data_IF_453246619238
#
_entry.id   IF_453246619238
#
_cell.length_a   1.000
_cell.length_b   1.000
_cell.length_c   1.000
_cell.angle_alpha   90.00
_cell.angle_beta   90.00
_cell.angle_gamma   90.00
#
_symmetry.space_group_name_H-M   'P 1'
#
loop_
_entity.id
_entity.type
_entity.pdbx_description
1 polymer ?
#
# COMPACT_ATOMS: atom_id res chain seq x y z
N UNK A 1 10.78 -0.46 12.00
CA UNK A 1 10.14 0.56 12.41
C UNK A 1 9.06 0.27 13.45
N UNK A 2 9.21 1.01 14.83
CA UNK A 2 8.36 0.74 15.90
C UNK A 2 6.81 1.35 15.49
N UNK A 3 5.94 0.52 15.54
CA UNK A 3 4.11 1.68 15.83
C UNK A 3 4.14 2.90 15.66
N UNK A 4 4.55 3.91 16.79
CA UNK A 4 5.28 4.99 17.38
C UNK A 4 5.72 5.99 16.54
N UNK A 5 6.81 5.48 15.93
CA UNK A 5 7.25 6.18 14.70
C UNK A 5 7.03 5.91 13.51
N UNK A 6 5.89 4.56 12.96
CA UNK A 6 5.11 3.97 12.09
C UNK A 6 3.79 5.36 12.10
N UNK A 7 2.98 5.90 13.46
CA UNK A 7 2.41 7.17 13.28
C UNK A 7 2.58 8.25 13.24
N UNK A 8 4.00 8.82 13.42
CA UNK A 8 3.99 10.39 13.46
C UNK A 8 4.74 9.89 12.13
N UNK A 9 5.31 9.09 11.13
CA UNK A 9 5.52 9.52 9.62
C UNK A 9 4.12 9.78 9.07
N UNK A 10 3.04 8.79 9.13
CA UNK A 10 1.55 8.96 8.53
C UNK A 10 0.99 9.94 9.02
N UNK A 11 1.35 10.55 9.96
CA UNK A 11 0.47 12.33 10.78
C UNK A 11 0.96 13.32 9.78
N UNK A 12 2.69 12.93 9.46
CA UNK A 12 2.78 14.04 8.85
C UNK A 12 2.94 13.73 6.91
N UNK A 13 2.51 12.79 6.67
CA UNK A 13 1.95 12.98 5.33
C UNK A 13 0.66 13.07 5.07
N UNK A 14 0.42 14.20 4.86
CA UNK A 14 -1.23 14.50 4.66
C UNK A 14 -1.87 14.16 3.43
N UNK A 15 -1.28 13.71 2.53
CA UNK A 15 -1.88 12.54 1.14
C UNK A 15 -0.92 12.12 0.56
N UNK A 16 -1.14 10.90 -0.26
CA UNK A 16 -0.85 9.98 -1.22
C UNK A 16 -1.40 10.09 -2.03
N UNK A 17 -0.87 11.16 -2.61
CA UNK A 17 -0.89 11.88 -4.27
C UNK A 17 0.65 11.78 -4.91
N UNK A 18 0.42 10.43 -5.81
CA UNK A 18 1.82 10.50 -6.48
C UNK A 18 1.61 11.37 -7.81
N UNK A 19 0.47 11.85 -8.22
CA UNK A 19 0.12 12.60 -9.78
C UNK A 19 1.49 13.19 -9.68
N UNK A 20 2.39 14.05 -9.16
CA UNK A 20 3.53 14.80 -9.11
C UNK A 20 4.30 14.00 -9.51
N UNK A 21 4.81 13.24 -9.38
CA UNK A 21 6.05 12.51 -9.94
C UNK A 21 5.88 11.98 -10.98
N UNK A 22 4.96 11.85 -11.77
CA UNK A 22 4.61 11.85 -13.27
C UNK A 22 5.10 10.01 -13.67
N UNK A 23 4.86 9.32 -13.12
CA UNK A 23 5.59 8.17 -12.53
C UNK A 23 4.82 7.14 -14.05
N UNK A 24 5.47 6.69 -14.68
CA UNK A 24 5.05 5.82 -16.05
C UNK A 24 5.04 4.43 -15.59
N UNK A 25 3.90 3.73 -15.00
CA UNK A 25 4.46 2.44 -14.86
C UNK A 25 3.80 1.19 -15.68
N UNK A 26 4.38 0.21 -15.97
CA UNK A 26 4.16 -1.10 -16.43
C UNK A 26 4.29 -1.96 -15.64
N UNK A 27 3.23 -2.92 -15.21
CA UNK A 27 2.62 -4.17 -14.61
C UNK A 27 3.61 -5.56 -15.29
N UNK A 28 4.17 -6.30 -14.83
CA UNK A 28 4.38 -7.34 -15.94
C UNK A 28 3.85 -8.57 -15.12
N UNK A 29 2.80 -8.53 -14.28
CA UNK A 29 2.18 -9.74 -13.85
C UNK A 29 0.66 -9.35 -14.20
N UNK A 30 -0.52 -10.23 -14.34
CA UNK A 30 -1.90 -10.35 -14.72
C UNK A 30 -2.62 -9.89 -13.14
N UNK A 31 -2.25 -9.03 -12.57
CA UNK A 31 -2.71 -8.46 -11.74
C UNK A 31 -3.47 -7.42 -11.32
N UNK A 32 -4.41 -7.46 -11.33
CA UNK A 32 -5.23 -5.60 -11.12
C UNK A 32 -6.54 -5.72 -9.88
N UNK A 33 -6.22 -5.48 -8.48
CA UNK A 33 -6.93 -5.40 -7.56
C UNK A 33 -8.37 -5.37 -8.05
N UNK A 34 -8.31 -3.56 -8.62
CA UNK A 34 -9.70 -2.95 -8.58
C UNK A 34 -10.63 -3.74 -9.63
N UNK A 35 -10.14 -4.69 -10.55
CA UNK A 35 -10.50 -5.75 -11.19
C UNK A 35 -11.27 -7.03 -10.82
N UNK A 36 -10.48 -7.57 -9.65
CA UNK A 36 -10.92 -8.30 -8.60
C UNK A 36 -12.02 -7.72 -7.86
N UNK A 37 -12.16 -6.70 -7.55
CA UNK A 37 -12.67 -6.04 -6.01
C UNK A 37 -14.56 -5.81 -7.32
N UNK A 38 -14.45 -5.47 -8.41
CA UNK A 38 -15.20 -5.87 -9.38
C UNK A 38 -15.92 -6.42 -10.01
N UNK A 39 -14.92 -7.52 -10.26
CA UNK A 39 -15.33 -9.00 -10.56
C UNK A 39 -16.05 -9.51 -9.64
N UNK A 40 -15.74 -9.48 -7.84
CA UNK A 40 -16.58 -10.22 -7.26
C UNK A 40 -17.23 -9.57 -6.47
N UNK A 41 -18.02 -8.51 -6.69
CA UNK A 41 -19.08 -7.90 -6.24
C UNK A 41 -19.91 -8.02 -7.20
N UNK A 42 -20.95 -7.13 -6.06
CA UNK A 42 -22.62 -7.27 -6.68
C UNK A 42 -23.14 -5.89 -6.58
N UNK A 43 -24.59 -5.59 -6.61
CA UNK A 43 -24.66 -3.84 -6.63
C UNK A 43 -25.26 -4.02 -4.94
N UNK A 44 -25.70 -5.57 -4.31
CA UNK A 44 -25.78 -5.39 -2.87
C UNK A 44 -24.69 -5.75 -1.85
N UNK A 45 -23.39 -5.78 -2.49
CA UNK A 45 -22.27 -5.70 -2.07
C UNK A 45 -21.72 -4.75 -0.77
N UNK A 46 -21.52 -5.43 0.56
CA UNK A 46 -21.00 -4.70 1.41
C UNK A 46 -19.24 -4.78 1.48
N UNK A 47 -18.83 -3.30 1.30
CA UNK A 47 -17.20 -3.64 0.85
C UNK A 47 -16.23 -3.13 2.27
N UNK A 48 -15.59 -3.08 2.57
CA UNK A 48 -14.53 -2.74 4.09
C UNK A 48 -13.02 -2.34 3.16
N UNK A 49 -12.76 -1.33 3.34
CA UNK A 49 -11.23 -1.26 2.82
C UNK A 49 -10.50 -0.54 4.19
N UNK A 50 -9.48 -1.50 4.30
CA UNK A 50 -8.39 -0.89 5.68
C UNK A 50 -7.36 -0.25 4.97
N UNK A 51 -6.86 0.64 5.68
CA UNK A 51 -5.81 1.45 5.47
C UNK A 51 -6.54 2.36 4.16
N UNK A 52 -7.53 3.06 4.53
CA UNK A 52 -7.71 4.20 2.89
C UNK A 52 -7.10 4.71 2.44
N UNK A 53 -6.40 5.55 3.54
CA UNK A 53 -5.57 7.00 3.08
C UNK A 53 -6.75 7.90 3.32
N UNK A 54 -6.19 8.94 2.34
CA UNK A 54 -7.34 10.07 1.97
C UNK A 54 -8.39 10.10 1.20
N UNK A 55 -8.77 8.51 0.78
CA UNK A 55 -9.55 7.81 0.18
C UNK A 55 -9.53 7.98 -1.38
N UNK A 56 -8.65 8.68 -2.14
CA UNK A 56 -8.77 8.67 -3.62
C UNK A 56 -8.86 7.75 -4.39
N UNK A 57 -7.94 6.61 -4.08
CA UNK A 57 -8.36 5.09 -4.54
C UNK A 57 -9.43 4.51 -4.58
N UNK A 58 -9.90 4.71 -3.20
CA UNK A 58 -11.73 4.25 -3.07
C UNK A 58 -12.73 5.00 -4.28
N UNK A 59 -12.11 6.48 -3.79
CA UNK A 59 -13.39 7.15 -4.70
C UNK A 59 -13.30 7.09 -5.81
N UNK A 60 -12.17 6.71 -6.83
CA UNK A 60 -12.13 6.68 -7.95
C UNK A 60 -12.26 5.56 -8.70
N UNK A 61 -12.20 4.44 -8.06
CA UNK A 61 -12.05 2.84 -8.22
C UNK A 61 -12.81 1.96 -7.92
N UNK A 62 -13.38 1.96 -6.96
CA UNK A 62 -14.18 0.78 -5.97
C UNK A 62 -15.40 1.07 -7.12
N UNK A 63 -16.31 -0.06 -6.86
CA UNK A 63 -17.58 -0.75 -7.90
C UNK A 63 -18.78 0.49 -7.05
N UNK A 64 -19.80 0.40 -7.50
CA UNK A 64 -21.26 1.20 -6.98
C UNK A 64 -21.56 0.04 -6.86
N UNK A 65 -21.55 -0.02 -5.40
CA UNK A 65 -22.58 -0.84 -3.87
C UNK A 65 -22.88 -0.82 -3.20
N UNK A 66 -24.03 -1.36 -2.46
CA UNK A 66 -24.91 -0.70 -1.16
C UNK A 66 -23.41 -0.05 -0.30
N UNK A 67 -22.65 -0.45 0.67
CA UNK A 67 -21.67 0.29 0.79
C UNK A 67 -20.61 -0.10 1.00
N UNK A 68 -20.05 1.25 1.31
CA UNK A 68 -18.17 1.01 1.20
C UNK A 68 -18.01 1.92 2.69
N UNK A 69 -17.05 0.97 3.60
CA UNK A 69 -16.48 1.58 4.65
C UNK A 69 -14.76 1.53 4.55
N UNK A 70 -14.18 3.08 4.35
CA UNK A 70 -13.27 3.09 4.64
C UNK A 70 -12.38 3.35 5.96
N UNK A 71 -10.92 2.61 5.98
CA UNK A 71 -11.08 2.89 7.60
C UNK A 71 -9.27 3.28 7.34
N UNK A 72 -8.86 4.25 8.34
CA UNK A 72 -7.09 4.46 8.32
C UNK A 72 -7.03 4.65 10.02
N UNK A 73 -6.46 4.61 10.62
CA UNK A 73 -5.85 4.53 11.73
C UNK A 73 -5.64 6.23 12.19
N UNK A 74 -5.18 6.75 10.89
CA UNK A 74 -4.95 8.40 11.12
C UNK A 74 -5.66 9.35 11.32
N UNK A 75 -6.12 10.16 12.29
CA UNK A 75 -7.24 11.40 11.92
C UNK A 75 -7.28 11.98 10.94
N UNK A 76 -5.61 12.69 10.64
CA UNK A 76 -5.40 13.50 9.27
C UNK A 76 -5.99 12.69 7.57
N UNK A 77 -5.57 11.06 7.95
CA UNK A 77 -5.96 10.75 6.35
C UNK A 77 -7.62 10.67 6.83
N UNK A 78 -8.32 10.26 7.46
CA UNK A 78 -9.91 10.13 7.74
C UNK A 78 -10.22 11.73 7.64
N UNK A 79 -9.71 12.64 7.90
CA UNK A 79 -10.14 14.34 7.70
C UNK A 79 -9.46 14.86 5.96
N UNK A 80 -8.97 14.11 5.48
CA UNK A 80 -8.63 14.06 4.51
C UNK A 80 -9.27 13.52 2.96
N UNK A 81 -10.06 12.26 3.59
CA UNK A 81 -11.13 11.32 2.67
C UNK A 81 -11.98 12.16 2.73
N UNK A 82 -12.67 12.37 3.89
CA UNK A 82 -14.10 13.11 4.22
C UNK A 82 -13.72 14.26 3.57
N UNK A 83 -12.72 15.48 3.23
CA UNK A 83 -13.01 16.39 2.42
C UNK A 83 -13.30 16.10 1.11
N UNK A 84 -12.37 14.84 0.77
CA UNK A 84 -12.30 13.74 -0.81
C UNK A 84 -14.00 13.70 -1.15
N UNK A 85 -14.22 13.16 -0.24
CA UNK A 85 -15.62 12.43 -0.26
C UNK A 85 -16.39 13.52 -0.75
N UNK A 86 -16.51 14.61 0.18
CA UNK A 86 -17.29 15.67 -0.26
C UNK A 86 -17.51 16.38 -1.59
N UNK A 87 -16.28 16.38 -2.21
CA UNK A 87 -15.89 16.55 -3.88
C UNK A 87 -16.69 15.58 -4.76
N UNK A 88 -16.78 15.04 -3.98
CA UNK A 88 -17.11 13.41 -4.56
C UNK A 88 -18.41 13.31 -4.89
N UNK A 89 -19.86 12.52 -5.73
CA UNK A 89 -20.92 12.14 -5.84
C UNK A 89 -21.32 11.27 -4.93
N UNK A 90 -20.01 10.21 -4.67
CA UNK A 90 -20.54 9.23 -3.84
C UNK A 90 -20.97 9.02 -2.61
N UNK A 91 -22.43 8.88 -2.63
CA UNK A 91 -23.17 8.62 -1.04
C UNK A 91 -23.30 7.29 -0.49
N UNK A 92 -22.82 5.97 -1.20
CA UNK A 92 -22.85 4.81 -0.60
C UNK A 92 -21.31 4.72 0.56
N UNK A 93 -20.86 5.61 0.80
CA UNK A 93 -19.07 5.73 1.66
C UNK A 93 -19.28 6.39 2.50
N UNK A 94 -18.62 5.61 3.55
CA UNK A 94 -18.03 6.37 4.78
C UNK A 94 -17.47 6.07 5.14
N UNK A 95 -16.25 7.14 5.88
CA UNK A 95 -14.72 7.01 6.58
C UNK A 95 -14.88 7.09 7.81
N UNK A 96 -14.25 6.17 8.53
CA UNK A 96 -13.91 5.87 9.96
C UNK A 96 -12.52 5.69 10.76
N UNK A 97 -11.82 6.55 11.90
CA UNK A 97 -10.59 6.01 11.98
C UNK A 97 -11.05 4.75 12.87
N UNK A 98 -9.62 4.14 12.82
CA UNK A 98 -10.09 2.78 12.96
C UNK A 98 -8.40 1.81 12.99
N UNK A 99 -7.90 0.87 14.49
CA UNK A 99 -7.02 0.47 13.69
C UNK A 99 -7.26 -0.76 13.40
N UNK A 100 -6.67 -1.05 12.49
CA UNK A 100 -6.92 -2.54 11.85
C UNK A 100 -6.29 -3.91 12.67
N UNK A 101 -5.76 -3.75 13.60
CA UNK A 101 -5.41 -4.95 14.54
C UNK A 101 -6.28 -4.88 15.50
N UNK A 102 -6.96 -4.09 15.66
CA UNK A 102 -8.36 -3.82 17.14
C UNK A 102 -9.56 -3.66 16.10
N UNK A 103 -9.63 -4.31 15.06
CA UNK A 103 -11.06 -3.86 14.30
C UNK A 103 -12.44 -4.15 15.56
N UNK A 104 -12.99 -2.68 15.28
CA UNK A 104 -14.84 -2.49 15.76
C UNK A 104 -15.64 -2.68 15.01
N UNK A 105 -16.05 -3.60 14.15
CA UNK A 105 -16.73 -3.79 12.91
C UNK A 105 -17.73 -5.21 13.13
N UNK A 106 -19.04 -4.98 12.51
CA UNK A 106 -19.84 -6.05 13.24
C UNK A 106 -19.50 -7.40 11.81
N UNK A 107 -19.45 -8.52 13.17
CA UNK A 107 -19.54 -9.92 12.42
C UNK A 107 -20.11 -10.44 11.75
N UNK A 108 -19.88 -11.00 10.35
CA UNK A 108 -20.92 -11.42 9.20
C UNK A 108 -21.56 -10.29 8.43
N UNK A 109 -20.71 -8.96 8.57
CA UNK A 109 -21.48 -7.76 7.78
C UNK A 109 -20.98 -7.38 6.49
N UNK A 110 -19.44 -7.91 6.14
CA UNK A 110 -19.16 -7.51 4.95
C UNK A 110 -18.85 -8.98 4.23
N UNK A 111 -19.05 -8.20 2.65
CA UNK A 111 -18.97 -9.20 1.16
C UNK A 111 -17.60 -9.36 0.91
N UNK A 112 -17.20 -8.22 0.92
CA UNK A 112 -15.67 -8.05 0.76
C UNK A 112 -14.05 -6.97 1.62
N UNK A 113 -13.91 -7.73 1.86
CA UNK A 113 -12.27 -7.32 2.93
C UNK A 113 -11.25 -6.57 2.15
N UNK A 114 -10.84 -5.61 1.67
CA UNK A 114 -9.68 -5.12 1.03
C UNK A 114 -8.48 -4.52 1.87
N UNK A 115 -7.52 -4.86 1.98
CA UNK A 115 -6.08 -4.67 2.45
C UNK A 115 -4.93 -3.88 1.31
N UNK A 116 -4.57 -2.85 1.88
CA UNK A 116 -3.57 -1.85 0.46
C UNK A 116 -2.55 -1.27 1.37
N UNK A 117 -1.37 -2.13 1.47
CA UNK A 117 -0.23 -1.58 1.50
C UNK A 117 -0.24 -1.09 3.34
N UNK A 118 -1.30 -1.97 4.37
CA UNK A 118 -1.29 -2.24 5.66
C UNK A 118 -1.17 -3.39 6.22
N UNK A 119 -1.01 -2.96 7.77
CA UNK A 119 -1.20 -4.54 8.82
C UNK A 119 -2.43 -4.61 8.69
N UNK A 120 -2.55 -5.85 8.66
CA UNK A 120 -3.93 -6.98 8.87
C UNK A 120 -4.23 -7.40 10.02
N UNK A 121 -5.40 -7.87 10.98
CA UNK A 121 -5.64 -9.54 11.48
C UNK A 121 -6.68 -10.19 11.08
N UNK A 122 -5.92 -10.88 10.13
CA UNK A 122 -6.68 -12.19 9.53
C UNK A 122 -7.49 -12.83 10.42
N UNK A 123 -7.84 -13.08 11.57
CA UNK A 123 -8.40 -13.53 12.15
C UNK A 123 -9.85 -12.89 12.46
N UNK A 124 -9.45 -11.25 12.86
CA UNK A 124 -10.61 -10.38 12.74
C UNK A 124 -11.89 -9.97 11.44
N UNK A 125 -10.36 -10.00 10.46
CA UNK A 125 -11.31 -9.88 9.50
C UNK A 125 -12.24 -11.17 8.77
N UNK A 126 -11.65 -12.53 9.50
CA UNK A 126 -12.74 -13.79 9.01
C UNK A 126 -13.51 -13.43 9.98
N UNK A 127 -13.97 -12.99 10.83
CA UNK A 127 -14.98 -12.45 11.91
C UNK A 127 -16.04 -11.73 11.35
N UNK A 128 -15.40 -11.02 10.52
CA UNK A 128 -16.26 -9.72 9.62
C UNK A 128 -16.87 -9.89 8.64
N UNK A 129 -16.29 -10.37 7.88
CA UNK A 129 -17.23 -11.33 6.73
C UNK A 129 -17.95 -12.41 6.63
N UNK A 130 -18.83 -12.37 6.21
CA UNK A 130 -20.16 -13.41 5.57
C UNK A 130 -19.28 -14.89 5.15
N UNK A 131 -19.91 -15.56 5.45
CA UNK A 131 -19.49 -17.18 5.02
C UNK A 131 -19.43 -16.67 3.18
N UNK A 132 -18.61 -17.48 2.25
CA UNK A 132 -18.63 -17.11 0.99
C UNK A 132 -18.06 -16.09 0.50
N UNK A 133 -17.43 -14.87 1.63
CA UNK A 133 -16.75 -13.35 1.30
C UNK A 133 -15.04 -13.56 0.97
N UNK A 134 -14.88 -12.27 0.47
CA UNK A 134 -13.26 -12.37 0.07
C UNK A 134 -12.70 -11.60 0.70
N UNK A 135 -11.46 -11.58 0.88
CA UNK A 135 -10.51 -11.09 1.20
C UNK A 135 -9.21 -10.88 0.23
N UNK A 136 -9.13 -9.70 0.31
CA UNK A 136 -8.06 -9.10 -1.00
C UNK A 136 -6.93 -8.54 -0.30
N UNK A 137 -5.40 -8.91 -0.45
CA UNK A 137 -4.76 -8.40 0.41
C UNK A 137 -3.77 -7.52 -1.12
N UNK A 138 -3.51 -6.03 -0.98
CA UNK A 138 -1.95 -6.13 -1.89
C UNK A 138 -1.14 -5.27 -1.22
N UNK A 139 -0.03 -5.87 -0.73
CA UNK A 139 1.16 -5.76 0.07
C UNK A 139 2.31 -5.49 -0.59
N UNK A 140 3.41 -4.54 0.34
CA UNK A 140 4.67 -4.78 -1.06
C UNK A 140 5.30 -5.68 -0.07
N UNK A 141 6.49 -6.35 -1.19
CA UNK A 141 6.95 -7.69 -0.76
C UNK A 141 8.27 -7.10 -0.32
N UNK A 142 9.16 -7.73 0.45
CA UNK A 142 10.59 -7.54 1.13
C UNK A 142 11.58 -6.84 -0.51
N UNK A 143 11.45 -8.25 -1.27
CA UNK A 143 12.22 -7.38 -2.81
C UNK A 143 12.07 -6.36 -2.88
N UNK A 144 10.92 -5.63 -2.91
CA UNK A 144 10.44 -4.37 -3.57
C UNK A 144 11.52 -3.18 -3.58
N UNK A 145 12.61 -3.02 -4.88
CA UNK A 145 13.17 -2.42 -5.05
C UNK A 145 14.58 -2.62 -4.39
N UNK A 146 14.94 -4.20 -4.47
CA UNK A 146 15.75 -4.87 -4.27
C UNK A 146 17.11 -4.42 -4.68
N UNK A 147 17.72 -3.92 -5.98
CA UNK A 147 18.41 -3.75 -6.49
C UNK A 147 19.23 -2.07 -5.91
N UNK A 148 18.03 -1.59 -5.66
CA UNK A 148 18.18 -0.25 -4.66
C UNK A 148 18.50 -0.50 -3.37
N UNK A 149 17.93 -1.40 -2.32
CA UNK A 149 17.91 -1.47 -1.22
C UNK A 149 19.53 -2.39 -0.80
N UNK A 150 19.94 -3.01 -1.96
CA UNK A 150 21.42 -3.86 -2.09
C UNK A 150 22.60 -2.55 -2.16
N UNK A 151 22.32 -1.58 -2.79
CA UNK A 151 23.39 -0.42 -3.13
C UNK A 151 23.38 0.35 -1.65
N UNK A 152 22.79 0.40 -1.05
CA UNK A 152 22.15 1.09 -0.11
C UNK A 152 23.11 0.35 1.13
N UNK A 153 22.87 -0.99 1.77
CA UNK A 153 22.56 -2.15 2.25
C UNK A 153 21.59 -1.22 3.76
N UNK A 154 20.64 -1.26 3.11
CA UNK A 154 19.63 -0.86 4.07
C UNK A 154 18.19 -0.89 3.04
N UNK A 155 16.62 -0.84 4.30
CA UNK A 155 15.82 -0.57 3.81
C UNK A 155 14.41 -1.56 4.06
N UNK A 156 12.99 -1.04 3.69
CA UNK A 156 12.12 -2.21 4.62
C UNK A 156 12.09 -3.67 4.02
N UNK A 157 12.00 -4.50 5.07
CA UNK A 157 12.67 -5.41 5.06
C UNK A 157 13.72 -5.99 4.68
N UNK A 158 14.86 -5.26 3.89
CA UNK A 158 16.01 -5.82 3.71
C UNK A 158 16.52 -6.92 4.40
N UNK A 159 16.51 -6.98 5.74
CA UNK A 159 17.10 -7.74 6.67
C UNK A 159 16.06 -8.80 7.12
N UNK A 160 14.94 -9.00 6.72
CA UNK A 160 13.90 -9.46 7.30
C UNK A 160 14.33 -11.28 6.94
N UNK A 161 14.09 -12.47 8.07
CA UNK A 161 14.63 -13.95 7.70
C UNK A 161 13.72 -14.14 6.71
N UNK A 162 11.81 -14.09 7.11
CA UNK A 162 11.09 -14.36 6.60
C UNK A 162 9.96 -13.15 5.66
N UNK A 163 9.79 -13.53 4.30
CA UNK A 163 9.25 -12.18 3.63
C UNK A 163 7.55 -11.99 4.12
N UNK A 164 7.41 -11.15 4.43
CA UNK A 164 6.19 -10.41 4.74
C UNK A 164 5.05 -11.08 3.91
N UNK A 165 5.02 -11.59 2.56
CA UNK A 165 3.69 -12.15 1.89
C UNK A 165 3.66 -13.62 2.54
N UNK A 166 4.82 -14.31 2.54
CA UNK A 166 4.34 -15.22 3.41
C UNK A 166 3.78 -15.37 4.89
N UNK A 167 4.19 -14.46 5.63
CA UNK A 167 3.49 -14.18 7.09
C UNK A 167 2.23 -14.31 6.97
N UNK A 168 2.19 -13.16 5.93
CA UNK A 168 0.49 -12.91 5.66
C UNK A 168 -0.42 -14.02 5.04
N UNK A 169 0.18 -14.68 4.60
CA UNK A 169 -0.21 -15.58 3.90
C UNK A 169 -0.46 -16.29 4.82
N UNK A 170 0.37 -17.11 5.49
CA UNK A 170 0.44 -18.29 6.73
C UNK A 170 -0.80 -17.99 7.58
N UNK A 171 -0.81 -16.47 8.38
CA UNK A 171 -1.79 -15.83 9.03
C UNK A 171 -3.20 -16.03 8.41
N UNK A 172 -3.42 -15.77 7.19
CA UNK A 172 -4.32 -15.82 6.32
C UNK A 172 -5.01 -17.12 6.63
N UNK A 173 -4.24 -18.25 6.06
CA UNK A 173 -4.63 -19.70 6.51
C UNK A 173 -4.62 -20.46 7.99
N UNK A 174 -3.94 -19.67 9.08
CA UNK A 174 -4.17 -20.27 10.17
C UNK A 174 -5.76 -19.19 11.03
N UNK A 175 -6.21 -18.37 9.91
CA UNK A 175 -7.80 -17.48 10.33
C UNK A 175 -8.57 -18.57 9.79
N UNK A 176 -8.61 -19.45 9.19
CA UNK A 176 -9.48 -20.60 8.46
C UNK A 176 -10.17 -20.19 6.89
N UNK A 177 -9.11 -19.19 6.51
CA UNK A 177 -9.58 -19.07 5.03
C UNK A 177 -9.41 -19.95 4.25
N UNK A 178 -9.83 -20.55 3.29
CA UNK A 178 -9.81 -21.38 1.99
C UNK A 178 -9.79 -20.99 0.63
N UNK A 179 -9.41 -21.66 -0.19
CA UNK A 179 -8.95 -20.95 -1.66
C UNK A 179 -7.58 -19.99 -1.53
N UNK A 180 -6.69 -19.85 -0.66
CA UNK A 180 -5.89 -18.71 -0.28
C UNK A 180 -4.90 -18.65 -1.78
N UNK A 181 -4.81 -18.06 -2.84
CA UNK A 181 -3.70 -17.83 -3.28
C UNK A 181 -2.48 -16.64 -3.08
N UNK A 182 -1.87 -17.05 -3.58
CA UNK A 182 -0.63 -15.52 -3.38
C UNK A 182 -0.03 -15.24 -4.73
N UNK A 183 -0.32 -14.19 -4.55
CA UNK A 183 0.23 -13.71 -6.26
C UNK A 183 1.50 -12.86 -6.21
N UNK A 184 2.77 -13.33 -6.82
CA UNK A 184 3.83 -12.06 -6.94
C UNK A 184 3.14 -11.18 -8.12
N UNK A 185 3.49 -9.96 -7.66
CA UNK A 185 2.93 -8.82 -8.87
C UNK A 185 4.71 -8.28 -8.90
N UNK A 186 4.98 -7.76 -10.53
CA UNK A 186 5.91 -7.20 -10.76
C UNK A 186 5.29 -5.93 -11.45
N UNK A 187 6.20 -4.67 -11.03
CA UNK A 187 5.60 -3.60 -12.04
C UNK A 187 7.35 -2.78 -12.07
N UNK A 188 7.16 -2.28 -13.54
CA UNK A 188 8.62 -1.51 -13.71
C UNK A 188 8.10 0.34 -13.62
N UNK A 189 8.27 0.88 -12.78
CA UNK A 189 8.00 2.47 -12.46
C UNK A 189 9.23 3.14 -13.55
N UNK A 190 8.99 4.31 -14.26
CA UNK A 190 9.85 5.26 -15.01
C UNK A 190 9.92 6.52 -14.46
N UNK A 191 10.81 6.93 -13.77
CA UNK A 191 10.85 8.91 -13.83
C UNK A 191 11.74 9.78 -14.59
N UNK A 192 10.81 10.35 -14.82
CA UNK A 192 11.71 11.57 -15.79
C UNK A 192 13.22 11.83 -15.68
N UNK A 193 13.16 12.59 -14.33
CA UNK A 193 14.38 12.73 -14.05
C UNK A 193 14.97 12.53 -12.98
N UNK A 194 16.28 12.79 -12.28
CA UNK A 194 16.51 13.01 -10.32
C UNK A 194 16.15 13.23 -9.69
N UNK A 195 15.69 14.77 -10.26
CA UNK A 195 14.85 15.58 -8.96
C UNK A 195 13.48 14.77 -8.22
N UNK A 196 12.71 14.50 -9.56
CA UNK A 196 11.46 13.27 -9.21
C UNK A 196 11.58 12.26 -8.97
N UNK A 197 12.49 11.33 -9.00
CA UNK A 197 12.83 10.15 -8.44
C UNK A 197 13.37 10.47 -6.82
N UNK A 198 14.47 11.31 -6.73
CA UNK A 198 15.06 11.45 -5.29
C UNK A 198 13.13 11.98 -4.37
N UNK A 199 12.90 12.71 -4.89
CA UNK A 199 11.38 13.21 -4.18
C UNK A 199 10.62 11.91 -4.17
N UNK A 200 10.46 11.16 -5.02
CA UNK A 200 9.62 10.10 -4.46
C UNK A 200 10.26 9.29 -3.74
N UNK A 201 11.82 8.93 -3.54
CA UNK A 201 12.06 8.03 -2.70
C UNK A 201 12.24 8.60 -0.84
N UNK A 202 12.13 9.86 -0.65
CA UNK A 202 12.01 10.81 0.19
C UNK A 202 10.83 10.65 0.70
N UNK A 203 9.64 10.46 -0.15
CA UNK A 203 8.08 10.36 0.57
C UNK A 203 7.58 8.91 0.41
N UNK A 204 8.73 7.66 0.17
CA UNK A 204 8.33 6.56 0.35
C UNK A 204 9.09 5.75 0.84
N UNK A 205 8.71 5.00 2.08
CA UNK A 205 10.17 4.37 3.30
C UNK A 205 10.79 3.20 2.61
N UNK A 206 11.01 2.96 1.28
CA UNK A 206 11.64 2.33 0.53
C UNK A 206 12.93 2.19 1.55
N UNK A 207 14.13 3.15 1.20
CA UNK A 207 15.31 2.95 2.20
C UNK A 207 15.09 3.87 3.56
N UNK A 208 15.64 2.79 4.38
CA UNK A 208 15.58 3.32 6.16
C UNK A 208 16.47 4.59 6.07
N UNK A 209 15.41 5.56 6.72
CA UNK A 209 16.11 6.73 7.16
C UNK A 209 16.37 7.96 5.60
N UNK A 210 15.61 7.64 4.91
CA UNK A 210 15.86 8.35 3.29
C UNK A 210 14.17 8.75 3.21
N UNK A 211 13.82 9.99 4.28
CA UNK A 211 12.80 10.40 4.23
C UNK A 211 12.76 12.28 4.30
N UNK A 212 12.04 13.03 4.42
CA UNK A 212 11.38 14.37 4.45
C UNK A 212 11.81 14.60 6.02
N UNK A 213 11.39 13.31 6.42
CA UNK A 213 11.04 13.45 8.49
C UNK A 213 11.79 13.42 9.21
N UNK A 214 13.11 12.80 8.33
CA UNK A 214 14.08 12.25 9.31
C UNK A 214 14.71 14.08 10.25
N UNK A 215 14.76 14.95 9.68
CA UNK A 215 15.42 15.66 10.17
C UNK A 215 16.53 16.00 8.83
N UNK A 216 17.22 14.89 8.47
CA UNK A 216 18.28 13.91 7.87
C UNK A 216 18.34 14.75 6.49
N UNK A 217 16.96 15.43 5.68
CA UNK A 217 17.12 15.38 4.38
C UNK A 217 18.17 17.05 4.23
N UNK A 218 18.00 17.10 4.82
CA UNK A 218 19.32 18.47 4.98
C UNK A 218 21.21 17.39 4.81
N UNK A 219 21.00 16.26 6.02
CA UNK A 219 22.04 15.06 5.64
C UNK A 219 22.81 14.44 4.75
N UNK A 220 21.35 14.07 4.62
CA UNK A 220 21.46 12.70 2.89
C UNK A 220 21.85 13.34 1.78
N UNK A 221 21.28 14.56 1.51
CA UNK A 221 21.72 15.48 0.27
C UNK A 221 23.08 15.82 0.60
N UNK A 222 23.63 16.17 1.74
CA UNK A 222 25.46 16.16 2.07
C UNK A 222 26.32 15.30 2.71
N UNK A 223 25.88 13.87 2.59
CA UNK A 223 26.36 12.87 2.57
C UNK A 223 26.45 12.57 0.89
N UNK A 224 27.96 12.71 0.64
CA UNK A 224 28.57 12.22 -0.79
C UNK A 224 28.94 10.81 -1.19
N UNK A 225 29.27 9.84 -0.30
CA UNK A 225 28.36 8.54 -0.37
C UNK A 225 27.29 8.05 -0.73
N UNK A 226 26.28 8.20 -0.35
CA UNK A 226 24.96 8.18 -0.47
C UNK A 226 24.43 9.18 -1.82
N UNK A 227 25.15 9.80 -1.76
CA UNK A 227 24.80 10.74 -3.69
C UNK A 227 25.50 9.85 -4.64
N UNK A 228 26.71 9.55 -4.33
CA UNK A 228 27.41 8.74 -5.28
C UNK A 228 26.29 7.42 -5.97
N UNK A 229 26.17 6.83 -4.39
CA UNK A 229 25.05 5.67 -4.60
C UNK A 229 24.20 5.98 -5.64
N UNK A 230 23.36 7.00 -5.12
CA UNK A 230 21.95 7.61 -5.97
C UNK A 230 22.37 7.23 -7.39
N UNK A 231 23.64 8.06 -7.82
CA UNK A 231 23.98 8.17 -9.06
C UNK A 231 24.51 7.08 -9.72
N UNK A 232 24.98 6.19 -9.39
CA UNK A 232 25.38 5.24 -9.62
C UNK A 232 23.85 3.97 -9.78
N UNK A 233 23.03 4.07 -9.04
CA UNK A 233 21.71 3.56 -9.31
C UNK A 233 21.19 4.07 -10.57
N UNK A 234 21.44 5.44 -10.92
CA UNK A 234 20.60 6.23 -11.68
C UNK A 234 21.49 5.85 -12.79
N UNK A 235 22.66 5.84 -13.19
CA UNK A 235 23.06 5.18 -14.36
C UNK A 235 22.77 4.18 -14.77
N UNK A 236 23.30 3.09 -13.92
CA UNK A 236 22.57 1.57 -14.38
C UNK A 236 21.40 1.06 -14.97
N UNK A 237 20.69 2.09 -14.03
CA UNK A 237 18.83 1.93 -14.52
C UNK A 237 18.33 2.39 -15.50
N UNK A 238 19.09 3.86 -15.76
CA UNK A 238 18.72 4.39 -16.93
C UNK A 238 18.24 3.65 -18.23
N UNK A 239 16.83 4.23 -18.73
CA UNK A 239 16.57 3.75 -20.32
C UNK A 239 15.98 4.52 -21.05
N UNK A 240 16.05 4.67 -22.19
CA UNK A 240 15.48 5.86 -23.03
C UNK A 240 15.25 7.19 -22.11
N UNK A 241 16.55 8.08 -21.53
CA UNK A 241 16.31 9.15 -20.86
C UNK A 241 15.53 9.39 -19.53
N UNK A 242 14.80 7.85 -19.06
CA UNK A 242 13.97 7.26 -17.59
C UNK A 242 14.78 6.74 -16.84
N UNK A 243 14.86 7.32 -15.89
CA UNK A 243 15.01 6.30 -14.60
C UNK A 243 14.17 4.94 -14.32
N UNK A 244 14.58 3.70 -14.03
CA UNK A 244 13.59 2.51 -14.41
C UNK A 244 14.03 2.15 -12.82
N UNK A 245 12.77 2.14 -11.56
CA UNK A 245 12.43 1.23 -10.43
C UNK A 245 11.47 -0.12 -10.85
N UNK A 246 12.49 -1.02 -10.57
CA UNK A 246 11.80 -2.50 -9.92
C UNK A 246 10.90 -2.20 -9.04
N UNK A 247 9.47 -2.08 -8.83
CA UNK A 247 8.96 -2.78 -7.95
C UNK A 247 7.96 -4.02 -7.61
N UNK A 248 8.11 -4.34 -6.51
CA UNK A 248 7.86 -5.69 -6.19
C UNK A 248 6.60 -5.78 -5.04
N UNK A 249 5.72 -6.17 -5.30
CA UNK A 249 4.27 -6.40 -4.55
C UNK A 249 3.80 -7.76 -4.61
N UNK A 250 2.66 -8.24 -3.58
CA UNK A 250 2.15 -9.69 -3.59
C UNK A 250 0.39 -9.27 -3.71
N UNK A 251 -0.20 -9.91 -4.09
CA UNK A 251 -1.38 -10.36 -4.38
C UNK A 251 -2.09 -11.26 -3.14
N UNK A 252 -2.95 -11.59 -2.49
CA UNK A 252 -3.86 -12.49 -1.85
C UNK A 252 -5.10 -12.04 -1.83
N UNK A 253 -5.27 -13.62 -2.40
CA UNK A 253 -7.28 -13.59 -2.53
C UNK A 253 -7.46 -14.84 -1.86
N UNK A 254 -8.27 -14.57 -1.13
CA UNK A 254 -8.93 -15.50 0.34
C UNK A 254 -10.31 -15.23 0.19
N UNK A 255 -11.20 -16.76 0.47
CA UNK A 255 -12.61 -16.87 0.81
C UNK A 255 -12.45 -17.69 1.95
N UNK A 256 -13.68 -17.21 2.45
CA UNK A 256 -14.15 -17.66 3.80
C UNK A 256 -15.19 -18.62 3.96
#
# INVERSE_FOLDING_TARGET
>A
MNKENELNYYEKIKEWNFDKFQIESKTLTNWNLFKLIKKYSTKDSKILDLGTGGGEKLLKYFPKVTEILGTDFSKEMIETANKNLLKSRRKNISFRIMDNLKMDVQNEYFDIVVARNTVINPKQIFKCLKKGGYLFIHGVDQHDCYSLKLLFGKGQGFNDLKPISIIDYEKVLEAGFKDVELVPIHTIEYFKNKSLFTEFLMKVPIIDNFSEESGFVKKYFSNEIENEKLDKYIEENSYNGKIKLRRRYYGIIAKK
#
